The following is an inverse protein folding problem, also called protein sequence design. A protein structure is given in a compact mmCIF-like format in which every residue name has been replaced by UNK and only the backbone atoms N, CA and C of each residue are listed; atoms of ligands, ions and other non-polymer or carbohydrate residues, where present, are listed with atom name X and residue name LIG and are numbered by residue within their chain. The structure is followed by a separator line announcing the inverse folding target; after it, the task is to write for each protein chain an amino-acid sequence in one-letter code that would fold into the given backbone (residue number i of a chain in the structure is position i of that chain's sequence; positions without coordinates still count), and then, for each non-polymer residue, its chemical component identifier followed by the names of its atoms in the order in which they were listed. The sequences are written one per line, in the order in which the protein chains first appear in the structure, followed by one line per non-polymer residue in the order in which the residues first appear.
data_IF_991397479742
#
_entry.id   IF_991397479742
#
_cell.length_a   1.000
_cell.length_b   1.000
_cell.length_c   1.000
_cell.angle_alpha   90.00
_cell.angle_beta   90.00
_cell.angle_gamma   90.00
#
_symmetry.space_group_name_H-M   'P 1'
#
loop_
_entity.id
_entity.type
_entity.pdbx_description
1 polymer ?
#
# COMPACT_ATOMS: atom_id res chain seq x y z
N UNK A 1 6.73 17.18 1.30
CA UNK A 1 6.09 16.18 1.18
C UNK A 1 6.08 15.11 1.79
N UNK A 2 5.33 14.28 2.53
CA UNK A 2 5.82 12.87 3.23
C UNK A 2 6.13 12.08 2.65
N UNK A 3 7.15 11.52 3.31
CA UNK A 3 7.95 10.32 2.24
C UNK A 3 6.97 8.87 2.54
N UNK A 4 8.06 8.07 1.75
CA UNK A 4 7.22 7.06 1.27
C UNK A 4 6.92 5.86 2.72
N UNK A 5 8.18 6.42 3.41
CA UNK A 5 8.25 5.29 4.73
C UNK A 5 7.10 5.71 5.46
N UNK A 6 6.80 7.01 5.73
CA UNK A 6 5.89 8.01 7.08
C UNK A 6 4.65 7.30 6.78
N UNK A 7 4.23 7.24 5.25
CA UNK A 7 2.69 7.09 4.72
C UNK A 7 2.72 5.65 4.53
N UNK A 8 3.90 5.05 4.59
CA UNK A 8 3.49 3.26 4.98
C UNK A 8 3.37 3.27 6.34
N UNK A 9 3.95 3.87 7.54
CA UNK A 9 4.08 3.50 9.05
C UNK A 9 2.60 4.36 9.40
N UNK A 10 2.14 5.03 8.54
CA UNK A 10 0.61 5.91 9.15
C UNK A 10 -0.58 4.64 8.86
N UNK A 11 -0.45 3.58 7.40
CA UNK A 11 -0.93 2.60 7.10
C UNK A 11 -0.82 1.25 7.88
N UNK A 12 -0.09 1.43 8.59
CA UNK A 12 0.30 -0.29 8.72
C UNK A 12 -0.72 -0.19 10.33
N UNK A 13 -1.70 -1.16 10.97
CA UNK A 13 -2.40 -1.27 11.48
C UNK A 13 -3.76 -0.97 11.67
N UNK A 14 -3.79 -0.48 10.24
CA UNK A 14 -5.40 0.61 9.93
C UNK A 14 -6.67 -0.39 9.66
N UNK A 15 -7.66 -0.14 9.99
CA UNK A 15 -8.61 -1.42 9.24
C UNK A 15 -9.47 -0.19 8.38
N UNK A 16 -9.76 -0.34 7.85
CA UNK A 16 -11.24 0.20 6.49
C UNK A 16 -12.61 -0.79 6.41
N UNK A 17 -13.57 -0.66 6.28
CA UNK A 17 -14.55 -1.60 5.36
C UNK A 17 -13.90 -1.76 4.57
N UNK A 18 -14.02 -3.05 3.74
CA UNK A 18 -13.85 -3.88 2.96
C UNK A 18 -14.54 -3.06 1.20
N UNK A 19 -15.57 -2.37 1.39
CA UNK A 19 -16.25 -1.89 0.51
C UNK A 19 -15.32 -0.40 -0.04
N UNK A 20 -14.30 0.08 0.73
CA UNK A 20 -14.39 1.46 0.66
C UNK A 20 -12.75 1.55 0.96
N UNK A 21 -12.00 0.36 1.26
CA UNK A 21 -10.74 0.16 1.43
C UNK A 21 -9.84 0.70 -0.16
N UNK A 22 -10.11 0.37 -0.80
CA UNK A 22 -9.44 1.26 -2.32
C UNK A 22 -9.38 2.68 -2.08
N UNK A 23 -10.74 3.16 -1.88
CA UNK A 23 -11.18 4.52 -2.27
C UNK A 23 -10.15 5.77 -1.04
N UNK A 24 -10.59 5.06 -0.11
CA UNK A 24 -9.60 5.31 1.28
C UNK A 24 -8.19 5.54 1.44
N UNK A 25 -7.84 3.98 1.00
CA UNK A 25 -6.41 4.65 0.26
C UNK A 25 -5.87 5.42 -0.54
N UNK A 26 -6.67 5.30 -1.52
CA UNK A 26 -6.55 5.91 -2.59
C UNK A 26 -6.56 7.76 -2.15
N UNK A 27 -7.45 8.75 -1.34
CA UNK A 27 -7.37 9.59 -0.82
C UNK A 27 -6.24 9.70 0.22
N UNK A 28 -5.57 9.01 0.97
CA UNK A 28 -4.33 8.81 1.57
C UNK A 28 -3.08 9.28 0.27
N UNK A 29 -3.12 8.56 -0.39
CA UNK A 29 -1.69 8.25 -1.31
C UNK A 29 -2.31 9.50 -2.28
N UNK A 30 -3.46 10.01 -2.51
CA UNK A 30 -3.68 11.13 -3.52
C UNK A 30 -3.52 12.35 -2.63
N UNK A 31 -3.15 12.55 -1.22
CA UNK A 31 -2.84 13.57 -1.01
C UNK A 31 -1.06 13.92 -1.12
N UNK A 32 -0.64 13.08 -1.81
CA UNK A 32 0.80 13.40 -2.43
C UNK A 32 0.45 13.87 -4.03
N UNK A 33 -0.58 12.90 -4.64
CA UNK A 33 -0.16 13.65 -6.02
C UNK A 33 -1.77 12.89 -6.73
N UNK A 34 -2.10 14.05 -7.64
CA UNK A 34 -3.37 13.98 -8.03
C UNK A 34 -3.55 12.65 -9.18
N UNK A 35 -2.63 11.77 -9.01
CA UNK A 35 -2.18 10.68 -9.61
C UNK A 35 -3.33 9.63 -9.15
N UNK A 36 -3.95 8.79 -10.71
CA UNK A 36 -4.66 8.13 -10.49
C UNK A 36 -3.44 6.38 -9.64
N UNK A 37 -4.52 5.90 -8.66
CA UNK A 37 -3.09 4.43 -8.27
C UNK A 37 -4.11 3.48 -8.64
N UNK A 38 -2.51 2.81 -9.37
CA UNK A 38 -2.91 1.45 -10.10
C UNK A 38 -2.86 0.89 -8.80
N UNK A 39 -3.41 -0.58 -8.65
CA UNK A 39 -3.77 -1.77 -7.76
C UNK A 39 -3.41 -2.73 -8.13
N UNK A 40 -2.66 -3.89 -7.69
CA UNK A 40 -2.64 -5.11 -7.74
C UNK A 40 -2.52 -6.04 -6.64
N UNK A 41 -4.34 -6.74 -6.88
CA UNK A 41 -5.02 -7.42 -5.53
C UNK A 41 -4.47 -8.93 -5.64
N UNK A 42 -3.33 -8.85 -5.45
CA UNK A 42 -2.62 -10.52 -5.89
C UNK A 42 -1.82 -10.98 -5.19
N UNK A 43 -1.38 -12.44 -4.82
CA UNK A 43 -0.63 -12.89 -3.67
C UNK A 43 0.61 -12.39 -4.81
N UNK A 44 1.70 -12.21 -4.31
CA UNK A 44 3.03 -12.07 -4.69
C UNK A 44 4.28 -11.76 -3.52
N UNK A 45 5.69 -12.11 -3.85
CA UNK A 45 7.01 -12.35 -3.01
C UNK A 45 7.38 -11.08 -3.63
N UNK A 46 7.66 -10.04 -3.13
CA UNK A 46 8.67 -8.82 -3.20
C UNK A 46 9.82 -8.87 -2.46
N UNK A 47 10.93 -7.95 -2.88
CA UNK A 47 12.00 -7.95 -2.13
C UNK A 47 11.72 -6.18 -1.76
N UNK A 48 11.40 -6.22 -0.73
CA UNK A 48 11.67 -5.21 0.41
C UNK A 48 12.83 -4.35 0.08
N UNK A 49 12.76 -2.96 0.70
CA UNK A 49 13.87 -2.02 0.75
C UNK A 49 14.68 -2.14 1.72
N UNK A 50 14.33 -3.57 2.76
CA UNK A 50 15.19 -3.96 3.35
C UNK A 50 16.37 -5.29 3.01
N UNK A 51 15.78 -5.33 2.23
CA UNK A 51 16.69 -6.80 1.29
C UNK A 51 16.17 -8.26 0.99
N UNK A 52 15.12 -7.56 2.32
CA UNK A 52 14.32 -9.47 2.57
C UNK A 52 13.49 -9.59 1.54
N UNK A 53 12.91 -10.82 1.29
CA UNK A 53 11.62 -11.56 0.66
C UNK A 53 10.69 -11.52 1.71
N UNK A 54 9.41 -10.81 1.29
CA UNK A 54 8.17 -10.84 2.21
C UNK A 54 7.02 -10.94 0.71
N UNK A 55 5.63 -11.95 1.48
CA UNK A 55 4.77 -12.04 0.97
C UNK A 55 3.61 -10.80 1.06
N UNK A 56 2.97 -10.96 0.14
CA UNK A 56 2.14 -9.69 0.02
C UNK A 56 1.33 -10.50 -0.75
N UNK A 57 -0.02 -9.84 -0.58
CA UNK A 57 -1.57 -10.33 -1.35
C UNK A 57 -2.11 -8.51 -2.00
N UNK A 58 -1.34 -7.72 -1.33
CA UNK A 58 -2.33 -6.27 -2.39
C UNK A 58 -0.96 -5.29 -2.67
N UNK A 59 -0.62 -4.95 -3.74
CA UNK A 59 0.28 -3.75 -4.31
C UNK A 59 -0.29 -2.88 -5.00
N UNK A 60 -0.10 -1.64 -4.76
CA UNK A 60 -0.76 -0.27 -5.22
C UNK A 60 0.59 1.10 -5.64
N UNK A 61 0.48 1.29 -6.79
CA UNK A 61 1.43 2.81 -7.13
C UNK A 61 1.26 3.96 -7.52
N UNK A 62 0.76 5.08 -6.91
CA UNK A 62 0.06 6.36 -8.01
C UNK A 62 1.01 6.35 -9.03
N UNK A 63 0.15 6.63 -9.88
CA UNK A 63 0.95 6.85 -11.50
C UNK A 63 1.46 8.47 -11.78
N UNK A 64 2.35 8.55 -10.81
CA UNK A 64 3.41 10.04 -10.75
C UNK A 64 4.58 9.57 -11.18
N UNK A 65 5.55 10.33 -11.62
CA UNK A 65 7.19 10.31 -11.91
C UNK A 65 7.75 10.29 -10.36
N UNK A 66 6.96 11.12 -9.71
CA UNK A 66 7.62 11.00 -8.15
C UNK A 66 7.74 10.35 -7.46
N UNK A 67 6.83 9.13 -7.42
CA UNK A 67 7.02 7.79 -6.80
C UNK A 67 7.93 6.79 -7.48
N UNK A 68 8.73 7.01 -6.48
CA UNK A 68 9.99 5.99 -6.79
C UNK A 68 9.72 4.38 -6.16
N UNK A 69 9.11 4.31 -5.54
CA UNK A 69 8.82 2.40 -4.53
C UNK A 69 7.22 2.51 -5.05
N UNK A 70 7.14 0.76 -5.19
CA UNK A 70 5.66 0.22 -4.85
C UNK A 70 5.43 0.46 -3.30
N UNK A 71 4.12 0.22 -2.85
CA UNK A 71 3.09 0.51 -1.59
C UNK A 71 2.89 -1.48 -2.08
N UNK A 72 3.41 -2.16 -0.65
CA UNK A 72 3.04 -3.83 -1.14
C UNK A 72 2.68 -3.88 0.63
N UNK A 73 1.57 -4.67 0.70
CA UNK A 73 0.64 -4.62 1.96
C UNK A 73 0.45 -6.12 2.15
N UNK A 74 0.75 -6.89 3.36
CA UNK A 74 -0.39 -7.89 3.79
C UNK A 74 -1.47 -7.73 4.27
N UNK A 75 -2.58 -7.54 3.71
CA UNK A 75 -4.15 -7.51 4.09
C UNK A 75 -4.39 -8.93 4.48
N UNK A 76 -5.13 -8.71 5.62
CA UNK A 76 -6.30 -9.65 6.21
C UNK A 76 -7.76 -9.46 6.13
N UNK A 77 -8.62 -9.98 5.70
CA UNK A 77 -10.10 -9.63 5.85
C UNK A 77 -10.63 -10.36 7.06
N UNK A 78 -11.38 -9.62 7.53
CA UNK A 78 -11.64 -10.13 8.94
C UNK A 78 -13.08 -9.08 8.81
N UNK A 79 -14.15 -10.52 9.26
CA UNK A 79 -15.76 -9.31 9.70
C UNK A 79 -16.07 -7.97 8.42
N UNK A 80 -15.90 -8.27 7.49
CA UNK A 80 -15.64 -7.13 6.27
C UNK A 80 -15.05 -6.18 6.77
N UNK A 81 -14.10 -6.15 7.27
CA UNK A 81 -13.17 -5.14 7.14
C UNK A 81 -11.69 -6.10 6.35
N UNK A 82 -10.62 -4.86 5.92
CA UNK A 82 -9.45 -4.91 5.75
C UNK A 82 -8.40 -4.55 6.51
N UNK A 83 -7.59 -4.95 7.43
CA UNK A 83 -6.90 -4.43 8.30
C UNK A 83 -5.49 -4.57 6.95
N UNK A 84 -4.28 -3.82 7.38
CA UNK A 84 -2.99 -3.79 6.77
C UNK A 84 -2.10 -4.75 8.09
N UNK A 85 -1.51 -5.28 8.12
CA UNK A 85 -1.32 -6.33 9.01
C UNK A 85 0.27 -5.83 8.86
N UNK A 86 1.08 -6.07 7.39
CA UNK A 86 2.49 -5.41 7.39
C UNK A 86 2.31 -4.64 5.90
N UNK A 87 3.21 -4.01 5.71
CA UNK A 87 3.60 -2.94 4.81
C UNK A 87 5.00 -2.79 4.65
N UNK A 88 5.66 -3.28 2.77
CA UNK A 88 6.76 -2.78 3.10
C UNK A 88 6.89 -2.03 1.29
N UNK A 89 7.92 -1.73 1.26
CA UNK A 89 8.44 -0.57 0.21
C UNK A 89 9.28 -1.60 -0.98
N UNK A 90 9.00 -1.83 -2.16
CA UNK A 90 9.70 -2.81 -3.18
C UNK A 90 10.24 -1.25 -4.27
N UNK A 91 11.53 -1.17 -4.31
CA UNK A 91 11.71 -0.23 -5.57
C UNK A 91 11.67 -0.39 -6.62
N UNK A 92 11.31 0.54 -7.71
CA UNK A 92 10.65 0.02 -9.15
C UNK A 92 12.30 0.08 -10.15
#
# INVERSE_FOLDING_TARGET
MMEDNEVLKLLVGKRFPVESFEEELGKILKKRSSAKLFISNKPDTIKGADGEFHAVNFKCIPQSASCKNLFCFLLKHEDGMVLIQKGYLEKL
#
